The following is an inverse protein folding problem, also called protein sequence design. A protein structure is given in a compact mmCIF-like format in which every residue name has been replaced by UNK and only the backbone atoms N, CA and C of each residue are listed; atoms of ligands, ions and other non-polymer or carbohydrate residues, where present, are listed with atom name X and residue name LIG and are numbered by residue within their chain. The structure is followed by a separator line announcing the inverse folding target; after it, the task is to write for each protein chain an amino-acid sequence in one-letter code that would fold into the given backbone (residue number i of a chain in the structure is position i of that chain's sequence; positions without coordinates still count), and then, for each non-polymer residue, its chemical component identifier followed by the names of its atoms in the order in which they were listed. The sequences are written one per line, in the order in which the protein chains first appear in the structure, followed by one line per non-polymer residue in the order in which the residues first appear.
data_IF_122460819264
#
_entry.id   IF_122460819264
#
_cell.length_a   1.000
_cell.length_b   1.000
_cell.length_c   1.000
_cell.angle_alpha   90.00
_cell.angle_beta   90.00
_cell.angle_gamma   90.00
#
_symmetry.space_group_name_H-M   'P 1'
#
loop_
_entity.id
_entity.type
_entity.pdbx_description
1 polymer ?
#
# COMPACT_ATOMS: atom_id res chain seq x y z
N UNK A 1 8.98 5.86 20.43
CA UNK A 1 8.44 4.34 20.17
C UNK A 1 10.17 4.75 18.52
N UNK A 2 10.75 4.09 18.78
CA UNK A 2 12.10 4.58 18.07
C UNK A 2 11.92 3.45 16.70
N UNK A 3 12.69 4.39 15.68
CA UNK A 3 12.09 4.11 14.12
C UNK A 3 12.58 2.67 14.28
N UNK A 4 13.63 2.24 14.59
CA UNK A 4 14.74 0.60 14.40
C UNK A 4 13.46 -0.14 14.71
N UNK A 5 12.37 -0.31 15.44
CA UNK A 5 11.58 -1.61 15.82
C UNK A 5 10.50 -2.06 14.88
N UNK A 6 9.94 -0.36 14.26
CA UNK A 6 8.69 -0.30 13.50
C UNK A 6 9.57 -1.52 11.68
N UNK A 7 10.69 -0.85 11.79
CA UNK A 7 11.07 -2.27 10.83
C UNK A 7 10.93 -3.64 10.51
N UNK A 8 11.79 -4.07 12.13
CA UNK A 8 11.34 -5.29 12.04
C UNK A 8 9.62 -5.87 12.44
N UNK A 9 8.68 -5.01 12.91
CA UNK A 9 7.32 -5.56 12.73
C UNK A 9 6.89 -5.30 11.30
N UNK A 10 7.22 -4.41 10.09
CA UNK A 10 6.74 -4.19 8.99
C UNK A 10 7.54 -5.39 8.20
N UNK A 11 8.54 -6.22 8.39
CA UNK A 11 9.10 -6.85 7.61
C UNK A 11 8.26 -8.72 8.36
N UNK A 12 8.01 -7.87 9.67
CA UNK A 12 6.86 -9.47 10.14
C UNK A 12 5.38 -9.53 9.98
N UNK A 13 5.20 -8.48 9.03
CA UNK A 13 3.95 -8.32 8.61
C UNK A 13 4.10 -7.83 7.17
N UNK A 14 5.12 -8.02 6.70
CA UNK A 14 5.13 -7.72 5.22
C UNK A 14 3.92 -9.43 4.05
N UNK A 15 4.24 -10.20 4.72
CA UNK A 15 3.75 -11.17 3.75
C UNK A 15 2.42 -11.37 4.57
N UNK A 16 1.73 -10.94 5.18
CA UNK A 16 0.10 -10.96 6.09
C UNK A 16 -0.52 -9.67 4.74
N UNK A 17 0.04 -8.70 4.72
CA UNK A 17 0.14 -7.45 4.39
C UNK A 17 -0.42 -7.65 2.49
N UNK A 18 0.78 -8.34 2.06
CA UNK A 18 0.97 -8.40 1.04
C UNK A 18 -0.09 -9.43 0.48
N UNK A 19 -0.51 -10.26 0.95
CA UNK A 19 -1.64 -11.53 1.01
C UNK A 19 -3.06 -10.64 0.90
N UNK A 20 -2.81 -10.11 1.75
CA UNK A 20 -4.12 -8.84 2.28
C UNK A 20 -4.41 -7.79 0.77
N UNK A 21 -3.79 -7.35 0.08
CA UNK A 21 -3.86 -6.23 -0.94
C UNK A 21 -3.50 -7.07 -2.43
N UNK A 22 -3.01 -8.35 -2.55
CA UNK A 22 -3.49 -9.43 -3.85
C UNK A 22 -5.22 -9.77 -3.48
N UNK A 23 -5.71 -9.48 -2.92
CA UNK A 23 -7.25 -9.32 -2.87
C UNK A 23 -8.12 -8.64 -2.86
N UNK A 24 -7.56 -7.51 -3.36
CA UNK A 24 -7.77 -6.19 -3.87
C UNK A 24 -7.28 -5.45 -5.28
N UNK A 25 -6.06 -5.80 -5.60
CA UNK A 25 -5.03 -5.51 -7.03
C UNK A 25 -4.38 -6.89 -6.86
N UNK A 26 -4.43 -6.39 -8.85
CA UNK A 26 -3.58 -7.46 -9.45
C UNK A 26 -2.34 -8.33 -8.59
N UNK A 27 -1.78 -9.30 -9.25
CA UNK A 27 -0.75 -9.51 -8.60
C UNK A 27 0.66 -9.06 -8.63
N UNK A 28 0.80 -8.15 -10.38
CA UNK A 28 1.67 -7.11 -10.37
C UNK A 28 1.89 -5.80 -9.67
N UNK A 29 0.75 -5.66 -9.27
CA UNK A 29 0.23 -4.38 -8.78
C UNK A 29 0.73 -4.36 -7.29
N UNK A 30 0.74 -5.52 -6.15
CA UNK A 30 0.59 -5.91 -5.35
C UNK A 30 2.04 -5.59 -4.49
N UNK A 31 3.24 -5.32 -5.27
CA UNK A 31 4.32 -4.97 -4.54
C UNK A 31 4.10 -3.58 -4.64
N UNK A 32 3.96 -2.75 -5.47
CA UNK A 32 4.09 -0.75 -5.65
C UNK A 32 2.84 -0.72 -4.25
N UNK A 33 1.66 -0.92 -4.04
CA UNK A 33 0.80 -1.14 -3.58
C UNK A 33 1.11 -1.39 -1.80
N UNK A 34 1.52 -2.78 -1.78
CA UNK A 34 2.00 -2.58 -0.30
C UNK A 34 3.46 -1.95 -0.11
N UNK A 35 4.23 -1.48 -0.83
CA UNK A 35 5.56 -0.59 -0.63
C UNK A 35 4.93 1.10 -0.29
N UNK A 36 3.75 1.44 -0.79
CA UNK A 36 2.83 2.95 -0.84
C UNK A 36 1.96 2.56 0.74
N UNK A 37 1.34 1.70 1.14
CA UNK A 37 1.12 1.24 2.31
C UNK A 37 1.84 1.23 3.35
N UNK A 38 3.48 0.99 3.39
CA UNK A 38 4.20 0.95 4.42
C UNK A 38 5.08 2.06 4.59
N UNK A 39 4.88 3.22 3.45
CA UNK A 39 5.37 4.58 3.83
C UNK A 39 3.64 5.26 4.67
N UNK A 40 2.99 4.67 4.04
CA UNK A 40 2.01 5.43 4.67
C UNK A 40 2.12 5.37 6.16
N UNK A 41 2.24 4.28 6.82
CA UNK A 41 1.96 3.45 8.30
C UNK A 41 3.39 3.95 8.65
N UNK A 42 4.53 4.59 8.01
CA UNK A 42 5.86 4.96 8.67
C UNK A 42 5.60 6.59 9.27
N UNK A 43 4.45 7.38 8.09
CA UNK A 43 4.28 8.43 8.22
C UNK A 43 2.77 8.72 9.00
N UNK A 44 2.56 7.72 9.44
CA UNK A 44 1.17 8.03 10.21
C UNK A 44 1.49 7.51 11.68
N UNK A 45 3.06 6.69 11.76
CA UNK A 45 2.92 6.02 12.78
C UNK A 45 2.81 6.83 14.48
N UNK A 46 3.59 8.29 14.23
CA UNK A 46 3.71 9.16 15.34
C UNK A 46 2.63 9.78 15.65
N UNK A 47 1.34 9.46 14.84
CA UNK A 47 -0.17 9.60 15.57
C UNK A 47 -0.75 8.68 15.70
N UNK A 48 -0.08 6.91 15.75
CA UNK A 48 -0.54 6.29 16.29
C UNK A 48 -1.07 6.28 18.22
N UNK A 49 -1.98 6.18 18.42
CA UNK A 49 -2.39 6.57 19.56
C UNK A 49 -1.79 4.81 20.82
N UNK A 50 -2.61 4.19 20.39
CA UNK A 50 -2.62 2.72 20.93
C UNK A 50 -3.79 2.19 21.16
N UNK A 51 -5.02 3.57 20.86
CA UNK A 51 -6.20 2.78 20.99
C UNK A 51 -6.63 1.47 20.35
N UNK A 52 -5.92 0.78 19.47
CA UNK A 52 -6.41 -0.38 18.46
C UNK A 52 -4.76 -1.52 18.19
N UNK A 53 -5.01 -3.03 18.22
CA UNK A 53 -3.94 -3.65 18.07
C UNK A 53 -2.99 -2.99 16.63
N UNK A 54 -2.05 -2.57 16.56
CA UNK A 54 -0.92 -2.62 15.92
C UNK A 54 -1.17 -2.98 14.08
N UNK A 55 -1.97 -4.56 14.42
CA UNK A 55 -1.97 -5.07 13.45
C UNK A 55 -3.54 -4.59 12.07
N UNK A 56 -4.53 -4.55 13.44
CA UNK A 56 -5.64 -3.69 12.78
C UNK A 56 -5.22 -1.95 11.89
N UNK A 57 -4.64 -1.48 12.71
CA UNK A 57 -4.56 -0.30 12.16
C UNK A 57 -3.74 -0.11 10.61
N UNK A 58 -2.55 -1.32 10.77
CA UNK A 58 -1.97 -1.72 9.84
C UNK A 58 -2.45 -1.93 8.03
N UNK A 59 -3.65 -2.84 9.16
CA UNK A 59 -4.56 -3.30 8.15
C UNK A 59 -5.43 -2.55 7.20
N UNK A 60 -5.78 -1.27 8.35
CA UNK A 60 -7.00 -0.31 7.70
C UNK A 60 -6.12 0.62 6.59
N UNK A 61 -4.74 1.08 6.88
CA UNK A 61 -4.18 1.47 6.07
C UNK A 61 -3.65 0.59 4.61
N UNK A 62 -2.87 -0.44 4.80
CA UNK A 62 -3.60 -1.39 3.58
C UNK A 62 -4.55 -1.42 2.68
N UNK A 63 -5.77 -1.70 3.35
CA UNK A 63 -7.15 -1.67 2.62
C UNK A 63 -7.10 -0.03 2.06
N UNK A 64 -7.21 0.63 2.79
CA UNK A 64 -7.66 1.73 2.03
C UNK A 64 -6.73 2.77 1.04
N UNK A 65 -5.33 1.93 1.25
CA UNK A 65 -4.00 2.22 0.13
C UNK A 65 -4.61 1.28 -1.22
N UNK A 66 -5.29 0.13 -1.25
CA UNK A 66 -5.47 -0.75 -2.25
C UNK A 66 -6.64 0.11 -2.74
N UNK A 67 -7.93 0.14 -1.67
CA UNK A 67 -9.30 0.88 -2.37
C UNK A 67 -8.67 2.11 -3.50
N UNK A 68 -7.92 3.21 -2.85
CA UNK A 68 -7.29 4.36 -3.10
C UNK A 68 -6.77 3.98 -4.77
N UNK A 69 -5.88 2.71 -4.84
CA UNK A 69 -5.30 2.19 -5.99
C UNK A 69 -6.10 1.90 -7.22
N UNK A 70 -7.51 1.07 -7.12
CA UNK A 70 -8.29 0.89 -7.63
C UNK A 70 -8.81 1.79 -8.59
N UNK A 71 -9.69 2.87 -7.20
CA UNK A 71 -10.24 4.14 -7.46
C UNK A 71 -9.01 4.67 -8.48
N UNK A 72 -8.16 5.18 -8.42
CA UNK A 72 -7.03 5.80 -9.79
C UNK A 72 -6.90 5.15 -10.90
N UNK A 73 -6.68 3.84 -10.74
CA UNK A 73 -6.57 2.89 -12.00
C UNK A 73 -8.01 2.95 -12.78
N UNK A 74 -9.40 3.22 -12.21
CA UNK A 74 -10.75 3.54 -12.77
C UNK A 74 -10.89 4.82 -13.51
N UNK A 75 -10.04 5.61 -12.77
CA UNK A 75 -9.87 6.97 -13.32
C UNK A 75 -8.71 7.48 -14.54
N UNK A 76 -7.90 6.49 -14.46
CA UNK A 76 -6.59 6.75 -16.35
C UNK A 76 -7.49 6.48 -17.39
N UNK A 77 -7.67 7.57 -17.70
CA UNK A 77 -7.71 7.76 -19.16
C UNK A 77 -7.32 6.63 -19.58
N UNK A 78 -7.55 6.23 -20.95
CA UNK A 78 -6.54 4.79 -21.52
C UNK A 78 -5.65 6.14 -22.16
N UNK A 79 -4.60 4.56 -21.52
CA UNK A 79 -3.18 5.11 -22.01
C UNK A 79 -3.19 5.47 -23.73
N UNK A 80 -3.64 6.59 -24.34
CA UNK A 80 -3.23 7.03 -25.54
C UNK A 80 -1.80 6.50 -25.98
N UNK A 81 -1.70 5.38 -26.21
CA UNK A 81 -0.53 5.15 -26.76
C UNK A 81 -0.24 6.15 -27.76
N UNK A 82 0.94 6.96 -27.59
CA UNK A 82 1.76 8.19 -28.66
C UNK A 82 2.19 7.12 -29.59
N UNK A 83 1.26 6.69 -30.74
CA UNK A 83 1.66 6.19 -32.24
C UNK A 83 2.68 7.12 -32.85
N UNK A 84 4.15 7.51 -32.05
CA UNK A 84 5.70 7.75 -32.35
C UNK A 84 6.03 6.91 -34.01
N UNK A 85 5.19 6.83 -34.80
CA UNK A 85 5.60 6.26 -36.07
C UNK A 85 5.06 7.51 -37.12
N UNK A 86 6.43 8.51 -37.47
CA UNK A 86 6.33 8.75 -38.71
C UNK A 86 7.87 9.61 -38.28
N UNK A 87 8.63 9.37 -38.92
CA UNK A 87 9.47 8.91 -39.97
C UNK A 87 10.63 9.25 -40.03
#
# INVERSE_FOLDING_TARGET
MTRKRLTCLVIRYQHKVASLISRYVPQGDVPDVAQEAFIKAYRAIGSFRGDSAFYTWLYRIAVNTAKNYLVAQGRRPPSNDLDASDG
#
